data_IF_634793537699
#
_entry.id   IF_634793537699
#
_cell.length_a   1.000
_cell.length_b   1.000
_cell.length_c   1.000
_cell.angle_alpha   90.00
_cell.angle_beta   90.00
_cell.angle_gamma   90.00
#
_symmetry.space_group_name_H-M   'P 1'
#
loop_
_entity.id
_entity.type
_entity.pdbx_description
1 polymer ?
#
# COMPACT_ATOMS: atom_id res chain seq x y z
N UNK A 1 26.03 0.39 2.10
CA UNK A 1 25.13 0.56 1.11
C UNK A 1 24.77 1.55 0.98
N UNK A 2 24.45 1.99 -1.11
CA UNK A 2 23.88 3.08 -1.55
C UNK A 2 22.53 3.37 -1.03
N UNK A 3 22.20 4.77 -0.83
CA UNK A 3 20.92 4.99 -0.13
C UNK A 3 19.63 4.23 -1.35
N UNK A 4 19.67 4.34 -2.81
CA UNK A 4 19.27 3.92 -3.81
C UNK A 4 18.63 2.36 -3.16
N UNK A 5 19.76 1.29 -2.41
CA UNK A 5 19.30 0.47 -2.11
C UNK A 5 18.23 0.16 -0.92
N UNK A 6 18.41 1.21 -0.22
CA UNK A 6 17.37 0.98 1.14
C UNK A 6 15.97 0.68 0.83
N UNK A 7 15.46 -0.40 1.85
CA UNK A 7 14.00 -0.35 2.00
C UNK A 7 13.51 1.22 2.33
N UNK A 8 12.41 1.35 2.29
CA UNK A 8 11.14 2.62 3.14
C UNK A 8 11.69 2.48 4.49
N UNK A 9 11.77 1.75 5.13
CA UNK A 9 11.94 1.54 6.78
C UNK A 9 13.67 2.03 6.71
N UNK A 10 14.39 0.89 5.72
CA UNK A 10 15.87 1.24 5.98
C UNK A 10 16.40 2.89 5.98
N UNK A 11 15.91 3.60 5.02
CA UNK A 11 15.63 5.28 4.90
C UNK A 11 15.01 5.53 6.08
N UNK A 12 14.03 5.57 6.39
CA UNK A 12 13.10 6.56 7.44
C UNK A 12 14.64 6.20 8.83
N UNK A 13 14.92 4.96 9.23
CA UNK A 13 15.90 4.96 10.52
C UNK A 13 17.16 5.96 10.16
N UNK A 14 17.09 5.76 8.99
CA UNK A 14 18.99 6.59 8.12
C UNK A 14 18.17 7.93 8.56
N UNK A 15 16.94 8.50 8.02
CA UNK A 15 16.62 10.15 8.28
C UNK A 15 16.45 10.62 9.90
N UNK A 16 15.85 9.78 10.58
CA UNK A 16 15.39 9.34 11.85
C UNK A 16 17.37 9.86 12.74
N UNK A 17 18.09 8.46 12.29
CA UNK A 17 19.41 9.27 12.59
C UNK A 17 19.95 9.99 12.69
N UNK A 18 19.94 10.57 11.53
CA UNK A 18 20.78 12.14 10.95
C UNK A 18 19.92 12.83 11.50
N UNK A 19 18.73 12.88 11.89
CA UNK A 19 18.39 14.84 12.44
C UNK A 19 18.46 14.05 13.49
N UNK A 20 18.48 13.60 14.62
CA UNK A 20 18.97 12.99 16.00
C UNK A 20 20.31 13.56 16.51
N UNK A 21 21.61 12.97 14.98
CA UNK A 21 22.45 13.88 15.42
C UNK A 21 22.61 15.22 15.24
N UNK A 22 21.74 16.18 15.24
CA UNK A 22 21.76 16.88 14.92
C UNK A 22 21.34 18.04 16.46
N UNK A 23 20.76 17.14 17.47
CA UNK A 23 20.43 17.33 19.01
C UNK A 23 19.25 18.61 18.89
N UNK A 24 18.34 18.39 18.02
CA UNK A 24 17.51 19.32 17.76
C UNK A 24 16.34 19.16 18.90
N UNK A 25 15.46 20.70 19.56
CA UNK A 25 14.72 20.44 20.27
C UNK A 25 13.70 20.66 19.89
N UNK A 26 13.15 20.31 18.66
CA UNK A 26 11.57 20.15 18.08
C UNK A 26 12.25 18.54 17.07
N UNK A 27 11.42 17.82 17.12
CA UNK A 27 11.32 16.71 16.08
C UNK A 27 9.79 17.00 15.52
N UNK A 28 9.76 17.17 14.18
CA UNK A 28 8.41 16.90 13.34
C UNK A 28 8.92 16.12 12.65
N UNK A 29 7.92 15.22 12.62
CA UNK A 29 7.66 13.86 11.81
C UNK A 29 6.63 14.15 10.90
N UNK A 30 6.39 14.54 9.33
CA UNK A 30 4.94 13.81 8.84
C UNK A 30 4.99 12.41 8.34
N UNK A 31 4.30 11.88 8.66
CA UNK A 31 3.49 10.71 8.60
C UNK A 31 4.38 9.59 8.67
N UNK A 32 5.35 9.32 9.75
CA UNK A 32 6.52 8.25 9.82
C UNK A 32 6.02 6.89 10.04
N UNK A 33 5.01 6.59 9.79
CA UNK A 33 4.20 5.02 10.12
C UNK A 33 4.03 4.60 8.95
N UNK A 34 3.56 5.36 7.67
CA UNK A 34 3.08 4.76 6.59
C UNK A 34 4.23 3.70 5.77
N UNK A 35 3.73 2.63 5.43
CA UNK A 35 4.81 1.78 4.21
C UNK A 35 5.50 1.23 5.58
N UNK A 36 5.35 1.46 7.13
CA UNK A 36 6.44 0.30 7.38
C UNK A 36 5.62 -1.11 8.17
N UNK A 37 6.04 -2.27 8.24
CA UNK A 37 5.52 -3.18 8.62
C UNK A 37 5.31 -3.16 10.07
N UNK A 38 4.56 -4.18 10.35
CA UNK A 38 4.20 -3.98 12.29
C UNK A 38 5.64 -3.65 13.13
N UNK A 39 6.68 -4.91 12.70
CA UNK A 39 7.75 -4.91 13.50
C UNK A 39 8.63 -3.57 13.44
N UNK A 40 8.75 -3.22 12.29
CA UNK A 40 9.23 -1.75 11.91
C UNK A 40 8.59 -0.73 12.88
N UNK A 41 7.29 -0.53 12.31
CA UNK A 41 6.34 0.81 13.45
C UNK A 41 6.45 0.36 14.90
N UNK A 42 6.52 -0.43 15.64
CA UNK A 42 6.51 -0.95 17.44
C UNK A 42 7.90 -0.48 17.09
N UNK A 43 9.09 -0.88 16.59
CA UNK A 43 10.22 -0.70 17.02
C UNK A 43 10.65 1.15 16.79
N UNK A 44 9.78 1.49 15.83
CA UNK A 44 10.09 2.98 15.67
C UNK A 44 8.84 3.76 16.90
N UNK A 45 8.06 3.38 17.54
CA UNK A 45 7.31 3.62 18.42
C UNK A 45 7.94 3.76 19.78
N UNK A 46 8.21 2.60 20.55
CA UNK A 46 9.41 2.48 21.29
C UNK A 46 11.16 3.24 21.35
N UNK A 47 11.06 3.56 20.30
CA UNK A 47 12.39 4.47 20.37
C UNK A 47 11.79 6.14 20.09
N UNK A 48 11.02 6.25 19.64
CA UNK A 48 10.19 7.57 20.10
C UNK A 48 9.87 7.98 21.69
N UNK A 49 8.92 7.00 21.91
CA UNK A 49 8.52 6.81 23.25
C UNK A 49 9.88 7.07 24.17
N UNK A 50 11.31 6.01 23.98
CA UNK A 50 12.30 6.47 24.75
C UNK A 50 13.24 7.94 24.77
N UNK A 51 13.07 8.13 23.95
CA UNK A 51 13.45 9.79 23.35
C UNK A 51 12.93 10.47 24.12
N UNK A 52 11.02 10.98 24.43
CA UNK A 52 10.86 11.35 25.25
C UNK A 52 11.09 11.55 26.90
N UNK A 53 10.92 10.40 27.35
CA UNK A 53 11.50 9.97 28.83
C UNK A 53 13.48 10.38 28.94
N UNK A 54 13.88 10.57 27.64
CA UNK A 54 15.35 9.91 27.75
C UNK A 54 15.62 12.25 27.65
N UNK A 55 15.35 13.10 27.08
CA UNK A 55 15.66 13.65 26.71
C UNK A 55 14.63 14.85 26.60
N UNK A 56 14.87 16.19 26.56
CA UNK A 56 13.53 17.20 26.59
C UNK A 56 13.27 17.83 25.28
N UNK A 57 13.41 16.58 24.00
CA UNK A 57 13.28 17.19 22.67
C UNK A 57 12.01 16.82 23.07
N UNK A 58 11.08 18.12 22.04
CA UNK A 58 9.35 18.16 21.92
C UNK A 58 8.93 17.55 20.32
N UNK A 59 7.92 16.37 20.41
CA UNK A 59 7.83 15.44 19.58
C UNK A 59 6.63 16.19 18.75
N UNK A 60 6.32 16.40 17.75
CA UNK A 60 5.59 16.71 16.57
C UNK A 60 5.15 15.94 15.69
N UNK A 61 4.52 14.94 15.94
CA UNK A 61 3.69 14.08 14.69
C UNK A 61 2.30 14.68 13.83
N UNK A 62 2.60 14.56 12.39
CA UNK A 62 1.57 15.07 11.96
C UNK A 62 1.11 13.31 11.13
N UNK A 63 -0.38 13.05 11.39
CA UNK A 63 -0.82 11.75 11.07
C UNK A 63 -2.33 11.45 10.36
N UNK A 64 -2.84 11.01 9.61
CA UNK A 64 -3.37 10.95 8.51
C UNK A 64 -4.56 9.98 8.69
N UNK A 65 -3.68 8.83 10.02
CA UNK A 65 -4.41 7.82 10.71
C UNK A 65 -4.48 8.23 12.37
N UNK A 66 -5.48 8.02 12.67
CA UNK A 66 -5.83 7.69 14.61
C UNK A 66 -5.36 6.36 14.90
N UNK A 67 -5.39 5.12 14.41
CA UNK A 67 -4.42 3.82 15.00
C UNK A 67 -2.56 4.51 15.15
N UNK A 68 -2.34 5.33 14.60
CA UNK A 68 -1.15 5.78 14.17
C UNK A 68 -0.95 6.96 15.43
N UNK A 69 -1.80 7.27 16.28
CA UNK A 69 -1.51 7.90 17.66
C UNK A 69 -0.70 7.34 19.13
N UNK A 70 1.03 7.79 18.83
CA UNK A 70 1.61 6.69 20.07
C UNK A 70 0.97 7.41 21.38
N UNK A 71 0.99 6.11 22.22
CA UNK A 71 0.70 6.53 24.05
C UNK A 71 0.91 8.00 24.46
N UNK A 72 2.40 8.16 23.72
CA UNK A 72 3.36 8.95 25.22
C UNK A 72 2.99 10.15 24.18
N UNK A 73 2.13 10.84 22.98
CA UNK A 73 1.28 11.48 22.46
C UNK A 73 0.37 12.19 23.92
N UNK A 74 0.52 13.73 24.36
CA UNK A 74 -0.42 14.08 25.26
C UNK A 74 -1.61 14.78 24.75
N UNK A 75 -1.11 15.59 23.53
CA UNK A 75 -2.25 16.78 23.13
C UNK A 75 -2.56 16.03 21.41
N UNK A 76 -3.35 16.31 21.06
CA UNK A 76 -4.23 16.51 19.57
C UNK A 76 -4.56 17.62 19.45
N UNK A 77 -4.14 18.54 17.83
CA UNK A 77 -4.94 19.47 17.27
C UNK A 77 -5.41 18.60 15.97
N UNK A 78 -7.46 18.49 16.28
CA UNK A 78 -7.79 17.84 14.99
C UNK A 78 -7.37 18.91 13.74
N UNK A 79 -7.19 18.71 12.84
CA UNK A 79 -7.60 19.00 11.20
C UNK A 79 -8.63 18.53 10.40
N UNK A 80 -9.72 19.28 10.14
CA UNK A 80 -10.54 18.58 9.25
C UNK A 80 -11.20 19.55 8.42
N UNK A 81 -11.55 19.73 6.88
CA UNK A 81 -11.72 20.41 6.30
C UNK A 81 -11.32 22.19 5.94
N UNK A 82 -9.73 22.02 6.03
CA UNK A 82 -9.14 22.96 5.98
C UNK A 82 -9.28 23.90 6.83
N UNK A 83 -10.08 23.25 8.16
CA UNK A 83 -9.80 24.04 9.39
C UNK A 83 -9.18 23.26 10.66
N UNK A 84 -8.94 24.42 11.33
CA UNK A 84 -7.58 23.77 12.71
C UNK A 84 -8.65 23.96 13.68
N UNK A 85 -8.61 22.84 14.70
CA UNK A 85 -9.53 22.73 15.84
C UNK A 85 -8.85 23.41 17.24
N UNK A 86 -9.28 23.30 18.23
CA UNK A 86 -8.43 23.70 19.48
C UNK A 86 -7.32 22.38 19.76
N UNK A 87 -6.54 22.84 20.63
CA UNK A 87 -6.01 21.77 21.64
C UNK A 87 -6.68 20.60 22.01
N UNK A 88 -7.01 19.80 22.38
CA UNK A 88 -7.22 18.67 23.16
C UNK A 88 -6.30 17.21 24.04
N UNK A 89 -6.84 17.06 24.85
CA UNK A 89 -6.30 15.81 25.58
C UNK A 89 -6.30 14.33 24.71
N UNK A 90 -5.14 14.18 24.53
CA UNK A 90 -5.22 12.67 23.63
C UNK A 90 -6.70 11.61 23.84
N UNK A 91 -6.86 11.30 25.01
CA UNK A 91 -8.03 10.12 25.99
C UNK A 91 -8.78 10.83 25.09
N UNK A 92 -9.61 12.44 25.11
CA UNK A 92 -10.78 13.06 24.91
C UNK A 92 -11.13 12.86 23.35
N UNK A 93 -10.01 13.49 22.52
CA UNK A 93 -9.64 13.44 21.61
C UNK A 93 -10.25 11.50 20.87
N UNK A 94 -10.01 10.66 21.08
CA UNK A 94 -9.84 8.85 20.97
C UNK A 94 -11.11 9.23 20.99
N UNK A 95 -11.85 8.94 22.05
CA UNK A 95 -13.51 9.24 22.76
C UNK A 95 -14.05 9.76 21.68
N UNK A 96 -13.83 11.07 21.43
CA UNK A 96 -14.88 11.75 20.44
C UNK A 96 -14.70 11.32 19.07
N UNK A 97 -13.80 10.66 18.79
CA UNK A 97 -13.49 10.32 17.45
C UNK A 97 -14.19 8.67 17.46
N UNK A 98 -14.03 7.95 18.29
CA UNK A 98 -14.98 6.79 18.50
C UNK A 98 -16.14 6.76 18.06
N UNK A 99 -16.87 7.61 18.43
CA UNK A 99 -18.13 7.87 18.38
C UNK A 99 -18.37 8.58 16.87
N UNK A 100 -17.96 9.33 16.28
CA UNK A 100 -17.64 10.14 14.89
C UNK A 100 -17.60 8.86 13.66
N UNK A 101 -16.88 7.70 13.85
CA UNK A 101 -17.28 6.66 12.84
C UNK A 101 -18.02 5.72 12.96
N UNK A 102 -18.86 5.83 14.31
CA UNK A 102 -20.31 5.07 14.72
C UNK A 102 -21.21 5.60 13.87
N UNK A 103 -21.50 6.94 13.66
CA UNK A 103 -22.33 7.63 12.91
C UNK A 103 -22.42 8.09 11.42
N UNK A 104 -21.10 7.91 10.91
CA UNK A 104 -20.95 7.69 9.04
C UNK A 104 -21.71 6.06 8.39
N UNK A 105 -22.79 6.49 8.25
CA UNK A 105 -23.70 5.55 7.20
C UNK A 105 -22.96 5.76 5.50
N UNK A 106 -22.13 4.65 4.99
CA UNK A 106 -22.01 4.61 3.74
C UNK A 106 -22.96 4.39 3.03
N UNK A 107 -23.62 4.31 3.48
CA UNK A 107 -24.88 2.92 2.41
C UNK A 107 -25.44 3.65 1.50
N UNK A 108 -26.08 4.74 1.04
CA UNK A 108 -25.68 5.28 -0.47
C UNK A 108 -24.56 5.10 -1.67
N UNK A 109 -23.25 5.36 -0.32
CA UNK A 109 -22.28 5.09 -2.01
C UNK A 109 -22.09 3.69 -1.72
N UNK A 110 -22.61 3.30 -0.67
CA UNK A 110 -22.58 1.31 -1.22
C UNK A 110 -23.39 0.64 -1.96
N UNK A 111 -24.24 1.32 -1.85
CA UNK A 111 -25.57 1.09 -2.73
C UNK A 111 -25.10 1.02 -4.33
N UNK A 112 -25.15 2.59 -4.70
CA UNK A 112 -24.27 2.92 -5.72
C UNK A 112 -23.25 2.26 -6.35
N UNK A 113 -22.42 2.04 -5.63
CA UNK A 113 -21.36 0.69 -6.12
C UNK A 113 -21.76 -0.49 -6.66
N UNK A 114 -22.25 -0.98 -5.66
CA UNK A 114 -22.96 -1.94 -5.57
C UNK A 114 -24.04 -2.24 -7.11
N UNK A 115 -25.13 -1.37 -7.72
CA UNK A 115 -25.74 -0.91 -8.37
C UNK A 115 -24.78 -0.84 -9.71
N UNK A 116 -23.36 -0.44 -10.17
CA UNK A 116 -22.22 -0.54 -11.09
C UNK A 116 -22.91 -1.50 -12.38
N UNK A 117 -23.01 -1.40 -13.23
CA UNK A 117 -23.06 -2.74 -14.07
C UNK A 117 -21.59 -3.28 -13.83
N UNK A 118 -21.74 -4.33 -13.55
CA UNK A 118 -20.40 -5.12 -13.64
C UNK A 118 -20.67 -6.22 -14.91
N UNK A 119 -19.78 -5.85 -16.01
CA UNK A 119 -19.75 -6.93 -17.00
C UNK A 119 -18.50 -7.87 -16.75
N UNK A 120 -19.13 -9.25 -16.09
CA UNK A 120 -18.59 -10.01 -15.23
C UNK A 120 -17.51 -10.76 -15.75
N UNK A 121 -16.57 -10.44 -15.94
CA UNK A 121 -15.32 -11.25 -17.32
C UNK A 121 -15.01 -12.21 -16.94
N UNK A 122 -15.78 -12.54 -18.24
CA UNK A 122 -16.20 -14.64 -18.41
C UNK A 122 -15.04 -14.82 -18.68
N UNK A 123 -14.29 -15.85 -17.30
CA UNK A 123 -13.44 -16.73 -17.23
C UNK A 123 -13.75 -17.84 -17.01
N UNK A 124 -13.28 -19.29 -17.49
CA UNK A 124 -14.29 -20.45 -17.28
C UNK A 124 -13.12 -21.02 -16.10
N UNK A 125 -12.17 -20.88 -15.61
CA UNK A 125 -11.57 -21.68 -15.10
C UNK A 125 -12.29 -21.75 -13.32
N UNK A 126 -11.97 -22.43 -12.44
CA UNK A 126 -12.25 -22.26 -10.86
C UNK A 126 -10.74 -21.61 -10.44
N UNK A 127 -9.33 -21.99 -10.93
CA UNK A 127 -8.96 -21.44 -10.63
C UNK A 127 -8.43 -20.27 -11.21
N UNK A 128 -7.94 -19.40 -10.30
CA UNK A 128 -7.75 -17.87 -10.82
C UNK A 128 -6.20 -17.35 -11.02
N UNK A 129 -5.75 -18.05 -9.89
CA UNK A 129 -3.74 -17.95 -9.68
C UNK A 129 -3.35 -19.58 -9.27
N UNK A 130 -2.51 -20.36 -9.98
CA UNK A 130 -1.65 -21.70 -9.82
C UNK A 130 -0.63 -21.33 -10.20
N UNK A 131 0.70 -21.85 -9.14
CA UNK A 131 1.88 -21.65 -9.13
C UNK A 131 1.98 -22.81 -8.82
N UNK A 132 3.15 -23.40 -9.48
CA UNK A 132 3.74 -25.29 -9.44
C UNK A 132 5.27 -24.81 -8.76
N UNK A 133 5.78 -24.84 -8.00
CA UNK A 133 7.33 -25.11 -7.25
C UNK A 133 7.98 -23.61 -7.45
N UNK A 134 7.07 -22.29 -7.96
CA UNK A 134 7.78 -21.58 -8.16
C UNK A 134 9.02 -20.77 -7.48
N UNK A 135 10.47 -20.42 -7.87
CA UNK A 135 10.72 -19.74 -7.96
C UNK A 135 11.46 -18.76 -8.30
N UNK A 136 12.03 -17.88 -7.93
CA UNK A 136 12.77 -16.35 -8.02
C UNK A 136 13.88 -15.79 -7.45
N UNK A 137 14.87 -15.72 -7.88
CA UNK A 137 15.88 -15.11 -8.00
C UNK A 137 16.57 -14.16 -8.76
N UNK A 138 17.23 -12.54 -7.97
CA UNK A 138 17.76 -11.89 -8.30
C UNK A 138 19.67 -12.08 -7.74
N UNK A 139 20.00 -12.39 -8.90
CA UNK A 139 21.33 -12.56 -8.26
C UNK A 139 21.62 -13.76 -7.27
N UNK A 140 22.30 -13.40 -6.89
CA UNK A 140 22.38 -14.22 -5.72
C UNK A 140 21.58 -14.69 -4.37
N UNK A 141 20.59 -13.49 -4.47
CA UNK A 141 19.64 -13.94 -3.72
C UNK A 141 17.94 -14.76 -4.27
N UNK A 142 17.90 -15.69 -3.39
CA UNK A 142 16.39 -16.03 -4.04
C UNK A 142 15.26 -15.25 -3.19
N UNK A 143 14.14 -15.10 -3.55
CA UNK A 143 13.03 -14.33 -3.05
C UNK A 143 11.74 -14.84 -2.84
N UNK A 144 11.45 -15.95 -3.77
CA UNK A 144 10.58 -16.82 -3.59
C UNK A 144 11.05 -18.36 -4.03
N UNK A 145 10.57 -19.22 -2.85
CA UNK A 145 11.88 -20.74 -3.21
C UNK A 145 10.76 -21.66 -3.22
N UNK A 146 10.44 -22.41 -4.43
CA UNK A 146 9.17 -23.67 -4.44
C UNK A 146 8.21 -23.51 -4.00
N UNK A 147 7.72 -22.18 -3.96
CA UNK A 147 6.47 -22.08 -4.03
C UNK A 147 5.32 -22.31 -4.67
N UNK A 148 4.23 -23.32 -4.04
CA UNK A 148 3.17 -23.66 -4.52
C UNK A 148 1.99 -23.12 -3.69
N UNK A 149 0.82 -22.08 -4.67
CA UNK A 149 0.29 -21.20 -4.63
C UNK A 149 -1.00 -21.66 -5.06
N UNK A 150 -2.47 -22.13 -4.56
CA UNK A 150 -3.48 -21.72 -5.71
C UNK A 150 -4.30 -20.88 -5.13
N UNK A 151 -5.34 -20.15 -5.93
CA UNK A 151 -6.45 -19.77 -5.45
C UNK A 151 -7.78 -19.66 -6.75
N UNK A 152 -8.62 -19.88 -5.90
CA UNK A 152 -9.75 -20.53 -6.82
C UNK A 152 -10.82 -19.40 -6.74
N UNK A 153 -11.63 -19.29 -7.61
CA UNK A 153 -12.95 -17.90 -7.93
C UNK A 153 -13.74 -18.08 -6.79
N UNK A 154 -13.91 -16.89 -6.12
CA UNK A 154 -14.86 -16.20 -5.09
C UNK A 154 -13.74 -16.41 -3.81
N UNK A 155 -12.40 -16.33 -3.88
CA UNK A 155 -11.30 -16.65 -2.60
C UNK A 155 -11.48 -15.33 -2.38
N UNK A 156 -10.94 -15.15 -1.38
CA UNK A 156 -10.35 -13.14 -0.53
C UNK A 156 -8.80 -13.68 0.15
N UNK A 157 -7.75 -13.09 -0.56
CA UNK A 157 -6.66 -13.66 0.11
C UNK A 157 -6.21 -12.17 1.25
N UNK A 158 -5.28 -12.48 1.76
CA UNK A 158 -4.82 -11.01 2.84
C UNK A 158 -3.26 -11.39 2.72
N UNK A 159 -2.74 -11.16 1.70
CA UNK A 159 -0.78 -11.35 1.66
C UNK A 159 -0.25 -10.79 3.06
N UNK A 160 0.02 -11.28 4.13
CA UNK A 160 0.87 -10.40 4.82
C UNK A 160 2.25 -11.01 4.99
N UNK A 161 3.32 -9.78 5.55
CA UNK A 161 4.67 -10.45 5.57
C UNK A 161 5.63 -9.21 6.25
N UNK A 162 6.48 -9.27 6.41
CA UNK A 162 7.71 -8.06 6.44
C UNK A 162 7.86 -7.61 5.71
N UNK A 163 8.76 -6.37 5.78
CA UNK A 163 9.27 -5.88 4.15
C UNK A 163 10.66 -6.19 3.74
N UNK A 164 10.51 -6.65 2.15
CA UNK A 164 11.34 -7.35 1.71
C UNK A 164 11.21 -9.06 1.74
N UNK A 165 10.03 -9.33 2.27
CA UNK A 165 9.69 -10.79 2.13
C UNK A 165 9.06 -11.58 0.90
N UNK A 166 9.43 -10.77 -0.25
CA UNK A 166 9.22 -10.77 -1.65
C UNK A 166 7.51 -10.55 -2.28
N UNK A 167 6.69 -9.81 -1.24
CA UNK A 167 5.03 -9.76 -1.70
C UNK A 167 5.03 -9.41 -2.61
N UNK A 168 5.88 -8.25 -3.08
CA UNK A 168 5.54 -7.29 -4.23
C UNK A 168 5.96 -8.33 -5.67
N UNK A 169 6.86 -9.19 -5.43
CA UNK A 169 7.46 -9.82 -6.33
C UNK A 169 6.43 -11.23 -6.27
N UNK A 170 6.02 -11.65 -5.63
CA UNK A 170 4.86 -12.83 -5.74
C UNK A 170 3.67 -11.68 -6.30
N UNK A 171 3.18 -10.73 -6.71
CA UNK A 171 2.16 -9.73 -6.73
C UNK A 171 2.48 -9.41 -8.57
N UNK A 172 4.03 -8.93 -8.67
CA UNK A 172 4.15 -8.99 -9.70
C UNK A 172 4.38 -9.96 -10.59
N UNK A 173 4.16 -12.05 -10.46
CA UNK A 173 4.09 -13.01 -11.24
C UNK A 173 2.16 -12.69 -11.52
N UNK A 174 1.52 -12.61 -10.54
CA UNK A 174 0.06 -12.22 -10.46
C UNK A 174 -0.30 -11.34 -11.36
N UNK A 175 0.26 -10.30 -11.58
CA UNK A 175 0.01 -9.21 -12.78
C UNK A 175 0.64 -9.20 -13.77
N UNK A 176 1.29 -10.25 -14.22
CA UNK A 176 2.01 -10.80 -14.96
C UNK A 176 3.31 -9.94 -16.00
N UNK A 177 3.51 -8.93 -14.87
CA UNK A 177 5.01 -8.25 -14.52
C UNK A 177 5.81 -8.46 -14.55
N UNK A 178 6.61 -9.66 -14.01
CA UNK A 178 7.52 -10.36 -13.98
C UNK A 178 7.97 -11.32 -14.99
N UNK A 179 9.47 -10.49 -15.26
CA UNK A 179 9.82 -11.22 -16.81
C UNK A 179 10.02 -12.68 -16.32
N UNK A 180 10.41 -13.10 -15.09
CA UNK A 180 10.92 -14.71 -14.82
C UNK A 180 9.51 -15.46 -14.54
N UNK A 181 8.15 -15.40 -14.65
CA UNK A 181 6.94 -15.50 -14.67
C UNK A 181 7.04 -16.95 -16.16
N UNK A 182 7.49 -16.49 -17.17
CA UNK A 182 7.50 -17.23 -18.19
C UNK A 182 8.43 -18.71 -18.55
N UNK A 183 9.50 -18.47 -17.51
CA UNK A 183 10.19 -19.36 -17.22
C UNK A 183 9.99 -20.40 -15.92
N UNK A 184 8.54 -20.20 -15.28
CA UNK A 184 8.17 -20.60 -14.01
C UNK A 184 6.92 -21.60 -14.58
N UNK A 185 6.39 -22.30 -13.68
CA UNK A 185 5.19 -23.01 -14.42
C UNK A 185 4.24 -22.46 -13.12
N UNK A 186 3.39 -21.44 -13.72
CA UNK A 186 2.30 -20.44 -13.63
C UNK A 186 1.11 -20.72 -14.40
N UNK A 187 0.36 -20.37 -13.95
CA UNK A 187 -0.81 -20.13 -14.36
C UNK A 187 -1.99 -19.14 -13.99
N UNK A 188 -2.77 -18.47 -15.26
CA UNK A 188 -3.86 -17.26 -14.51
C UNK A 188 -4.81 -17.54 -15.08
N UNK A 189 -6.24 -17.61 -14.84
CA UNK A 189 -6.74 -17.16 -15.45
C UNK A 189 -7.13 -18.86 -15.74
N UNK A 190 -7.10 -20.07 -15.72
CA UNK A 190 -6.54 -21.16 -16.38
C UNK A 190 -5.72 -21.05 -17.11
N UNK A 191 -4.52 -20.28 -17.65
CA UNK A 191 -4.06 -20.21 -18.71
C UNK A 191 -2.73 -20.19 -18.40
N UNK A 192 -1.95 -21.27 -19.10
CA UNK A 192 -0.60 -21.80 -18.19
C UNK A 192 0.35 -20.02 -19.31
N UNK A 193 0.80 -19.77 -18.60
CA UNK A 193 2.10 -18.77 -19.05
C UNK A 193 3.01 -18.81 -19.54
N UNK A 194 3.14 -18.67 -21.05
CA UNK A 194 4.57 -18.79 -22.24
C UNK A 194 3.81 -19.99 -23.23
N UNK A 195 1.87 -19.87 -23.56
CA UNK A 195 1.46 -20.45 -24.50
C UNK A 195 0.90 -19.98 -25.50
N UNK A 196 1.68 -18.51 -25.57
CA UNK A 196 0.88 -17.50 -26.62
C UNK A 196 0.28 -16.65 -26.24
N UNK A 197 -0.60 -16.54 -24.84
CA UNK A 197 -1.38 -15.40 -24.31
C UNK A 197 -0.24 -14.03 -24.53
N UNK A 198 -1.32 -13.17 -24.66
CA UNK A 198 -0.85 -11.70 -24.65
C UNK A 198 -1.19 -10.95 -22.91
N UNK A 199 -0.29 -10.62 -22.92
CA UNK A 199 -0.33 -9.70 -21.12
C UNK A 199 -1.27 -8.86 -20.99
N UNK A 200 -1.56 -8.52 -22.23
CA UNK A 200 -2.99 -7.47 -22.16
C UNK A 200 -3.98 -8.17 -21.51
N UNK A 201 -4.59 -9.58 -22.57
CA UNK A 201 -5.37 -10.48 -22.13
C UNK A 201 -5.21 -10.71 -20.65
N UNK A 202 -4.67 -10.60 -19.89
CA UNK A 202 -4.68 -11.59 -18.73
C UNK A 202 -4.54 -9.81 -17.91
N UNK A 203 -4.34 -8.83 -18.33
CA UNK A 203 -4.49 -7.43 -17.32
C UNK A 203 -5.90 -7.45 -17.75
N UNK A 204 -6.77 -7.36 -18.59
CA UNK A 204 -8.18 -7.31 -18.58
C UNK A 204 -9.06 -7.91 -17.61
N UNK A 205 -8.50 -9.15 -16.75
CA UNK A 205 -9.17 -9.43 -15.47
C UNK A 205 -8.91 -9.06 -14.19
N UNK A 206 -7.80 -8.10 -14.17
CA UNK A 206 -6.79 -7.52 -12.72
C UNK A 206 -7.08 -6.37 -12.34
N UNK A 207 -7.94 -5.61 -11.66
CA UNK A 207 -7.60 -4.61 -11.21
C UNK A 207 -6.51 -4.61 -10.10
N UNK A 208 -5.71 -3.70 -10.41
CA UNK A 208 -4.76 -2.98 -9.44
C UNK A 208 -4.50 -2.05 -8.76
N UNK A 209 -4.61 -2.07 -7.71
CA UNK A 209 -4.41 -0.47 -6.73
C UNK A 209 -3.09 -0.62 -5.96
N UNK A 210 -1.75 0.41 -6.06
CA UNK A 210 -1.20 0.64 -5.26
C UNK A 210 -0.64 1.70 -4.67
N UNK A 211 0.03 2.55 -3.65
CA UNK A 211 0.19 3.69 -3.40
C UNK A 211 1.20 4.46 -4.40
N UNK A 212 2.04 3.58 -5.09
CA UNK A 212 2.97 3.52 -6.11
C UNK A 212 2.55 4.71 -7.83
N UNK A 213 1.19 3.74 -8.30
CA UNK A 213 0.59 4.11 -9.38
C UNK A 213 0.40 5.58 -9.24
N UNK A 214 0.22 6.75 -8.79
CA UNK A 214 0.17 8.13 -8.40
C UNK A 214 1.15 8.51 -9.36
N UNK A 215 2.71 8.07 -9.11
CA UNK A 215 4.13 8.24 -9.67
C UNK A 215 4.09 8.09 -11.52
N UNK A 216 3.01 7.35 -11.62
CA UNK A 216 2.95 6.62 -13.14
C UNK A 216 2.38 7.76 -13.62
N UNK A 217 1.67 8.88 -13.26
CA UNK A 217 0.87 9.90 -14.29
C UNK A 217 1.87 10.72 -14.29
N UNK A 218 3.02 11.45 -15.22
CA UNK A 218 3.95 11.96 -15.67
C UNK A 218 2.58 13.20 -16.22
N UNK A 219 2.06 13.62 -16.09
CA UNK A 219 1.15 14.89 -16.71
C UNK A 219 0.08 14.82 -15.46
N UNK A 220 0.47 16.09 -15.36
CA UNK A 220 -1.09 16.88 -14.46
C UNK A 220 -2.37 17.06 -15.33
N UNK A 221 -3.02 15.88 -14.96
CA UNK A 221 -4.10 15.87 -15.69
C UNK A 221 -5.07 16.02 -14.72
N UNK A 222 -6.68 16.47 -15.12
CA UNK A 222 -7.85 16.17 -14.44
C UNK A 222 -8.09 15.16 -13.64
N UNK A 223 -8.67 15.01 -12.39
CA UNK A 223 -9.49 13.83 -12.02
C UNK A 223 -9.96 12.72 -12.78
N UNK A 224 -11.27 13.70 -13.27
CA UNK A 224 -11.78 12.42 -14.42
C UNK A 224 -11.06 12.09 -15.55
N UNK A 225 -10.19 12.81 -16.13
CA UNK A 225 -9.36 11.98 -17.25
C UNK A 225 -8.27 11.07 -17.30
N UNK A 226 -8.43 11.14 -15.48
CA UNK A 226 -7.57 9.79 -15.16
C UNK A 226 -8.06 8.59 -14.85
N UNK A 227 -9.37 8.55 -14.26
CA UNK A 227 -10.67 7.68 -14.24
C UNK A 227 -10.79 7.09 -15.28
N UNK A 228 -11.12 8.34 -16.45
CA UNK A 228 -11.30 7.48 -17.73
C UNK A 228 -10.77 6.87 -18.50
N UNK A 229 -9.37 6.70 -17.95
CA UNK A 229 -8.01 6.08 -18.65
C UNK A 229 -7.95 5.01 -18.22
N UNK A 230 -9.12 5.36 -17.26
CA UNK A 230 -8.97 3.32 -17.10
C UNK A 230 -10.01 2.62 -18.02
N UNK A 231 -10.73 3.06 -18.74
CA UNK A 231 -11.32 2.37 -19.54
C UNK A 231 -10.65 2.18 -21.13
N UNK A 232 -9.14 2.47 -21.01
CA UNK A 232 -8.45 1.97 -22.06
C UNK A 232 -7.54 1.25 -21.66
N UNK A 233 -7.22 0.41 -20.44
CA UNK A 233 -5.71 0.08 -19.52
C UNK A 233 -4.55 0.85 -19.82
N UNK A 234 -5.31 2.18 -19.67
CA UNK A 234 -3.41 3.35 -20.15
C UNK A 234 -3.47 4.49 -18.96
N UNK A 235 -1.71 4.49 -19.12
CA UNK A 235 -1.66 5.79 -17.75
C UNK A 235 -2.07 6.81 -18.62
N UNK A 236 -3.03 7.42 -18.52
CA UNK A 236 -3.43 8.76 -19.44
C UNK A 236 -4.06 8.90 -20.48
N UNK A 237 -4.75 9.84 -20.98
CA UNK A 237 -5.83 9.63 -22.24
C UNK A 237 -5.06 9.99 -23.01
N UNK A 238 -4.98 9.31 -24.21
CA UNK A 238 -4.09 9.26 -25.48
C UNK A 238 -5.74 9.49 -26.50
N UNK A 239 -7.05 9.38 -26.42
CA UNK A 239 -7.74 10.47 -26.99
C UNK A 239 -8.25 10.64 -25.97
N UNK A 240 -9.21 11.98 -26.51
CA UNK A 240 -10.86 12.41 -25.95
C UNK A 240 -11.85 11.67 -25.94
N UNK A 241 -12.48 11.57 -24.63
CA UNK A 241 -14.01 10.59 -25.35
C UNK A 241 -14.82 11.59 -25.62
N UNK A 242 -15.53 10.69 -26.65
CA UNK A 242 -16.19 11.56 -27.17
C UNK A 242 -17.25 12.31 -26.36
#
# INVERSE_FOLDING_TARGET
>A
KKIILLSSGELRKFQLTKTLLTAPRVLIMDNPFIGLDAPTRELLFSLLERLTKMSSVQIILVLSMMDDIPSFITHVIPVDKMEVFSKMEREAYLTAFRNRDAATSFDELQKRIIDLPYDGNNYDSDEVVKLNKVSIRYGDRTILNELDWTVHRGEKWALSGENGAGKSTLLSLVCADNPQSYACDISLFGRKRGTGESIWEIKKHIGYVSPEMHRAYLKNLPAIEIVASGLHDSIGLYKRPQ
#
